data_IF_389405876991
#
_entry.id   IF_389405876991
#
_cell.length_a   1.000
_cell.length_b   1.000
_cell.length_c   1.000
_cell.angle_alpha   90.00
_cell.angle_beta   90.00
_cell.angle_gamma   90.00
#
_symmetry.space_group_name_H-M   'P 1'
#
loop_
_entity.id
_entity.type
_entity.pdbx_description
1 polymer ?
#
# COMPACT_ATOMS: atom_id res chain seq x y z
N UNK A 1 -19.09 8.65 2.86
CA UNK A 1 -17.83 9.35 1.78
C UNK A 1 -18.26 8.05 0.67
N UNK A 2 -18.31 8.79 -0.57
CA UNK A 2 -18.68 8.30 -2.38
C UNK A 2 -17.74 7.77 -2.74
N UNK A 3 -16.34 7.66 -2.37
CA UNK A 3 -15.49 7.13 -2.42
C UNK A 3 -15.00 5.46 -1.86
N UNK A 4 -15.13 4.67 -2.65
CA UNK A 4 -14.63 3.61 -2.12
C UNK A 4 -12.68 3.30 -2.03
N UNK A 5 -12.58 3.97 -3.05
CA UNK A 5 -10.74 3.46 -3.27
C UNK A 5 -10.16 5.25 -3.45
N UNK A 6 -9.11 5.22 -2.82
CA UNK A 6 -8.38 6.58 -3.11
C UNK A 6 -6.73 6.48 -3.14
N UNK A 7 -6.21 7.27 -4.46
CA UNK A 7 -4.74 7.51 -4.71
C UNK A 7 -4.40 8.55 -3.63
N UNK A 8 -2.85 7.69 -2.86
CA UNK A 8 -2.55 8.71 -2.84
C UNK A 8 -0.91 8.65 -1.90
N UNK A 9 -0.30 9.83 -2.08
CA UNK A 9 1.11 9.98 -1.96
C UNK A 9 1.54 9.30 -0.92
N UNK A 10 2.86 8.30 -1.22
CA UNK A 10 3.76 7.81 -0.21
C UNK A 10 3.76 8.37 0.94
N UNK A 11 3.88 9.55 1.04
CA UNK A 11 4.07 10.25 2.20
C UNK A 11 2.78 10.02 3.55
N UNK A 12 1.49 9.72 3.18
CA UNK A 12 0.51 9.28 4.07
C UNK A 12 0.70 8.17 4.16
N UNK A 13 1.59 7.12 3.45
CA UNK A 13 1.51 5.78 4.53
C UNK A 13 1.55 5.30 5.53
N UNK A 14 2.14 6.57 6.43
CA UNK A 14 2.32 6.55 8.11
C UNK A 14 1.45 6.50 8.73
N UNK A 15 0.73 8.13 8.05
CA UNK A 15 -0.29 8.53 8.63
C UNK A 15 -1.93 7.82 8.54
N UNK A 16 -1.83 8.06 7.61
CA UNK A 16 -3.52 7.29 7.33
C UNK A 16 -3.82 5.98 8.08
N UNK A 17 -3.41 4.87 8.26
CA UNK A 17 -2.55 3.87 8.96
C UNK A 17 -3.06 3.53 10.49
N UNK A 18 -2.09 4.40 10.71
CA UNK A 18 -1.99 5.23 12.33
C UNK A 18 -3.04 5.98 12.81
N UNK A 19 -3.90 6.77 11.88
CA UNK A 19 -5.38 7.66 12.14
C UNK A 19 -6.38 6.29 12.14
N UNK A 20 -6.21 5.23 11.42
CA UNK A 20 -7.25 3.74 11.65
C UNK A 20 -8.19 4.16 10.25
N UNK A 21 -7.91 5.07 9.27
CA UNK A 21 -8.72 5.52 8.08
C UNK A 21 -8.44 4.98 6.90
N UNK A 22 -7.55 3.71 6.80
CA UNK A 22 -7.71 2.72 5.78
C UNK A 22 -8.07 1.28 6.03
N UNK A 23 -8.89 0.65 5.03
CA UNK A 23 -9.16 -1.02 5.63
C UNK A 23 -7.48 -1.42 5.39
N UNK A 24 -7.55 -2.59 6.27
CA UNK A 24 -6.41 -3.82 6.13
C UNK A 24 -7.13 -4.90 4.59
N UNK A 25 -6.21 -4.24 4.18
CA UNK A 25 -6.27 -5.12 2.51
C UNK A 25 -6.02 -6.71 2.99
N UNK A 26 -4.85 -7.21 3.28
CA UNK A 26 -4.45 -8.54 3.82
C UNK A 26 -5.71 -9.51 3.51
N UNK A 27 -6.88 -9.39 4.25
CA UNK A 27 -8.12 -10.11 4.18
C UNK A 27 -8.43 -10.67 2.88
N UNK A 28 -8.21 -9.32 2.38
CA UNK A 28 -8.72 -9.42 0.47
C UNK A 28 -7.83 -10.21 0.12
N UNK A 29 -6.47 -9.84 0.16
CA UNK A 29 -5.68 -10.54 -0.56
C UNK A 29 -5.77 -11.93 -0.15
N UNK A 30 -5.71 -12.25 0.89
CA UNK A 30 -5.82 -14.05 1.19
C UNK A 30 -7.19 -14.52 0.47
N UNK A 31 -7.90 -13.89 0.65
CA UNK A 31 -9.46 -14.54 -0.16
C UNK A 31 -9.45 -14.68 -1.62
N UNK A 32 -8.86 -13.32 -1.94
CA UNK A 32 -9.00 -13.46 -3.34
C UNK A 32 -7.89 -14.08 -4.15
N UNK A 33 -6.83 -14.49 -3.20
CA UNK A 33 -5.61 -15.15 -4.18
C UNK A 33 -4.79 -14.45 -4.97
N UNK A 34 -5.06 -12.84 -4.04
CA UNK A 34 -3.72 -11.91 -5.44
C UNK A 34 -2.89 -12.13 -5.43
N UNK A 35 -1.75 -12.31 -6.38
CA UNK A 35 -0.27 -12.35 -6.27
C UNK A 35 0.19 -10.75 -6.08
N UNK A 36 0.95 -11.03 -5.09
CA UNK A 36 1.32 -9.52 -4.80
C UNK A 36 3.05 -9.94 -5.55
N UNK A 37 3.72 -11.07 -5.54
CA UNK A 37 4.88 -11.14 -6.51
C UNK A 37 5.63 -10.28 -6.91
N UNK A 38 4.39 -9.64 -8.17
CA UNK A 38 5.22 -9.08 -8.73
C UNK A 38 5.60 -7.56 -8.88
N UNK A 39 4.89 -7.04 -7.54
CA UNK A 39 5.66 -5.82 -6.59
C UNK A 39 7.12 -6.20 -6.42
N UNK A 40 7.83 -5.21 -6.02
CA UNK A 40 9.35 -4.73 -5.86
C UNK A 40 9.22 -5.10 -4.58
N UNK A 41 10.03 -5.62 -3.70
CA UNK A 41 9.65 -5.78 -1.78
C UNK A 41 9.64 -4.58 -1.77
N UNK A 42 10.43 -3.90 -1.63
CA UNK A 42 11.32 -2.55 -0.95
C UNK A 42 10.02 -1.61 -1.38
N UNK A 43 8.74 -1.18 -2.31
CA UNK A 43 7.84 -0.56 -2.85
C UNK A 43 6.79 -0.93 -1.95
N UNK A 44 6.70 -1.92 -1.44
CA UNK A 44 5.37 -2.46 -0.40
C UNK A 44 6.05 -2.48 1.11
N UNK A 45 6.95 -2.23 1.47
CA UNK A 45 8.14 -1.98 2.96
C UNK A 45 8.36 -0.58 3.08
N UNK A 46 8.10 -0.03 1.75
CA UNK A 46 8.26 1.76 1.47
C UNK A 46 6.67 2.21 2.47
N UNK A 47 5.50 1.11 1.51
CA UNK A 47 4.30 1.77 2.37
C UNK A 47 3.67 1.21 3.45
N UNK A 48 4.90 0.59 4.44
CA UNK A 48 4.41 0.32 5.55
C UNK A 48 3.78 -0.94 5.73
N UNK A 49 4.07 -2.33 4.65
CA UNK A 49 3.52 -3.67 4.52
C UNK A 49 4.36 -4.09 6.31
N UNK A 50 3.57 -4.61 6.60
CA UNK A 50 4.11 -5.84 7.78
C UNK A 50 4.02 -7.59 7.71
N UNK A 51 4.26 -8.64 8.13
CA UNK A 51 3.72 -9.39 8.19
C UNK A 51 2.33 -9.73 8.69
N UNK A 52 2.09 -9.22 9.07
CA UNK A 52 0.31 -8.87 9.17
C UNK A 52 -0.83 -8.13 9.08
N UNK A 53 0.15 -7.10 8.43
CA UNK A 53 -0.84 -5.61 7.92
C UNK A 53 -0.44 -5.54 6.38
N UNK A 54 -1.91 -5.04 5.19
CA UNK A 54 -1.25 -4.13 4.30
C UNK A 54 -2.28 -3.17 3.95
N UNK A 55 -2.16 -2.19 4.31
CA UNK A 55 -3.10 -0.83 4.19
C UNK A 55 -2.78 -0.40 2.35
N UNK A 56 -1.86 -0.41 2.16
CA UNK A 56 -2.02 0.46 0.74
C UNK A 56 -0.77 -0.52 -0.75
N UNK A 57 -1.31 -0.08 -1.62
CA UNK A 57 -0.70 -1.17 -2.98
C UNK A 57 0.16 0.01 -3.45
N UNK A 58 1.39 -0.34 -4.23
CA UNK A 58 1.51 0.43 -4.92
C UNK A 58 1.20 0.68 -6.32
N UNK A 59 0.69 2.00 -7.13
CA UNK A 59 0.08 2.29 -8.42
C UNK A 59 1.36 2.10 -9.44
N UNK A 60 2.80 3.61 -8.85
CA UNK A 60 3.87 3.44 -9.99
C UNK A 60 4.80 4.10 -8.37
N UNK A 61 5.74 3.49 -9.17
CA UNK A 61 7.06 4.66 -8.12
C UNK A 61 7.93 5.47 -8.93
N UNK A 62 8.51 6.55 -8.49
CA UNK A 62 9.39 7.31 -9.33
C UNK A 62 10.41 7.63 -8.47
N UNK A 63 11.88 7.19 -8.81
CA UNK A 63 12.72 7.74 -8.51
C UNK A 63 13.25 8.81 -8.52
N UNK A 64 13.67 9.40 -7.58
CA UNK A 64 15.02 10.60 -8.08
C UNK A 64 16.21 10.06 -8.89
N UNK A 65 17.04 9.93 -9.85
CA UNK A 65 18.05 9.92 -10.74
C UNK A 65 18.43 11.46 -11.10
N UNK A 66 19.94 11.36 -11.00
CA UNK A 66 21.01 12.19 -11.70
C UNK A 66 20.75 11.37 -12.90
N UNK A 67 21.06 12.92 -13.65
CA UNK A 67 21.71 12.29 -15.65
C UNK A 67 22.94 12.97 -15.88
#
# INVERSE_FOLDING_TARGET
>A
SYYNVLEVDFLWAGEFPAAGWLADLKPFVEKSKYDLSPFIPSTLDLLGRTKDQLFLVPMYNYSMGLL
#
